data_IF_765747397500
#
_entry.id   IF_765747397500
#
_cell.length_a   1.000
_cell.length_b   1.000
_cell.length_c   1.000
_cell.angle_alpha   90.00
_cell.angle_beta   90.00
_cell.angle_gamma   90.00
#
_symmetry.space_group_name_H-M   'P 1'
#
loop_
_entity.id
_entity.type
_entity.pdbx_description
1 polymer ?
#
# COMPACT_ATOMS: atom_id res chain seq x y z
N UNK A 1 -26.76 48.09 44.56
CA UNK A 1 -26.73 47.70 43.34
C UNK A 1 -26.24 46.85 43.79
N UNK A 2 -26.34 45.61 43.17
CA UNK A 2 -25.29 44.26 43.26
C UNK A 2 -25.56 44.12 41.78
N UNK A 3 -24.53 43.89 41.15
CA UNK A 3 -24.63 42.87 39.78
C UNK A 3 -24.46 41.71 39.84
N UNK A 4 -25.18 40.90 39.07
CA UNK A 4 -24.84 39.94 38.80
C UNK A 4 -24.07 39.54 37.48
N UNK A 5 -23.10 38.63 37.62
CA UNK A 5 -22.39 38.45 36.51
C UNK A 5 -22.75 37.22 36.13
N UNK A 6 -23.55 36.69 35.42
CA UNK A 6 -23.60 35.10 34.40
C UNK A 6 -23.09 34.77 33.56
N UNK A 7 -22.13 34.02 33.91
CA UNK A 7 -21.26 33.26 33.57
C UNK A 7 -21.66 32.32 33.01
N UNK A 8 -21.73 32.42 31.01
CA UNK A 8 -22.01 31.41 30.46
C UNK A 8 -21.22 29.94 29.99
N UNK A 9 -21.50 29.39 30.36
CA UNK A 9 -20.99 28.22 30.17
C UNK A 9 -20.58 27.42 29.22
N UNK A 10 -20.10 27.69 27.75
CA UNK A 10 -20.00 26.79 26.45
C UNK A 10 -19.87 25.41 26.53
N UNK A 11 -20.68 24.84 26.62
CA UNK A 11 -20.22 23.25 25.87
C UNK A 11 -19.80 23.43 25.10
N UNK A 12 -18.32 22.96 24.64
CA UNK A 12 -18.00 22.60 23.23
C UNK A 12 -18.45 20.75 23.24
N UNK A 13 -19.47 20.94 22.04
CA UNK A 13 -19.78 19.42 21.65
C UNK A 13 -18.53 18.70 20.70
N UNK A 14 -17.62 18.71 21.18
CA UNK A 14 -16.42 18.00 20.17
C UNK A 14 -17.41 16.55 19.33
N UNK A 15 -17.13 16.84 18.26
CA UNK A 15 -17.69 15.69 17.24
C UNK A 15 -16.68 14.99 17.48
N UNK A 16 -17.15 13.68 17.66
CA UNK A 16 -16.44 12.43 17.36
C UNK A 16 -16.58 12.04 16.27
N UNK A 17 -15.41 11.70 15.41
CA UNK A 17 -15.80 11.55 14.35
C UNK A 17 -16.05 9.87 13.92
N UNK A 18 -17.15 9.16 13.23
CA UNK A 18 -17.61 8.75 13.70
C UNK A 18 -16.72 7.35 12.93
N UNK A 19 -16.01 6.47 14.16
CA UNK A 19 -14.91 5.40 13.58
C UNK A 19 -15.30 4.27 12.82
N UNK A 20 -15.05 3.94 11.49
CA UNK A 20 -15.43 2.37 11.25
C UNK A 20 -15.54 1.29 12.05
N UNK A 21 -16.69 0.46 11.94
CA UNK A 21 -16.81 -0.76 12.72
C UNK A 21 -15.92 -1.41 13.00
N UNK A 22 -15.16 -1.94 13.76
CA UNK A 22 -14.24 -2.96 13.66
C UNK A 22 -14.33 -3.81 12.71
N UNK A 23 -13.57 -4.65 12.02
CA UNK A 23 -13.61 -5.73 10.99
C UNK A 23 -14.54 -5.99 9.96
N UNK A 24 -14.93 -4.66 9.85
CA UNK A 24 -15.45 -4.50 8.82
C UNK A 24 -15.16 -3.54 7.00
N UNK A 25 -15.55 -4.10 6.36
CA UNK A 25 -15.10 -3.36 4.85
C UNK A 25 -15.94 -2.43 4.71
N UNK A 26 -15.33 -0.84 4.65
CA UNK A 26 -15.87 0.56 4.57
C UNK A 26 -15.15 0.72 2.72
N UNK A 27 -16.63 1.75 2.33
CA UNK A 27 -15.72 2.15 0.74
C UNK A 27 -15.60 2.93 1.20
N UNK A 28 -14.71 4.37 1.18
CA UNK A 28 -14.04 5.58 1.70
C UNK A 28 -14.24 6.38 0.64
N UNK A 29 -13.91 7.95 0.72
CA UNK A 29 -13.24 8.47 -0.39
C UNK A 29 -12.41 9.96 0.15
N UNK A 30 -11.40 10.01 -0.61
CA UNK A 30 -10.45 11.38 0.09
C UNK A 30 -10.25 12.50 -1.15
N UNK A 31 -10.17 13.33 -1.46
CA UNK A 31 -9.52 14.67 -2.25
C UNK A 31 -8.17 14.29 -2.40
N UNK A 32 -7.33 14.09 -3.27
CA UNK A 32 -6.21 14.22 -3.27
C UNK A 32 -5.79 14.98 -5.08
N UNK A 33 -4.94 15.68 -5.35
CA UNK A 33 -4.53 16.52 -6.42
C UNK A 33 -5.71 17.10 -7.01
N UNK A 34 -6.78 17.55 -6.10
CA UNK A 34 -8.10 18.18 -6.59
C UNK A 34 -9.05 16.96 -6.97
N UNK A 35 -8.78 15.92 -7.02
CA UNK A 35 -9.82 14.74 -7.78
C UNK A 35 -10.16 13.78 -6.77
N UNK A 36 -11.55 13.64 -6.22
CA UNK A 36 -11.80 12.62 -5.63
C UNK A 36 -11.60 11.31 -6.07
N UNK A 37 -10.90 10.51 -4.73
CA UNK A 37 -10.35 9.55 -5.26
C UNK A 37 -11.15 8.03 -4.25
N UNK A 38 -11.31 7.37 -4.69
CA UNK A 38 -12.19 6.19 -3.96
C UNK A 38 -11.00 5.26 -3.37
N UNK A 39 -11.35 4.30 -2.03
CA UNK A 39 -10.40 3.73 -1.59
C UNK A 39 -11.47 3.05 -0.63
N UNK A 40 -10.86 1.47 -0.66
CA UNK A 40 -11.91 0.72 0.67
C UNK A 40 -10.66 0.52 2.02
N UNK A 41 -11.35 0.03 2.87
CA UNK A 41 -10.90 0.32 4.16
C UNK A 41 -11.28 -0.75 4.67
N UNK A 42 -10.58 -1.67 5.64
CA UNK A 42 -10.35 -2.52 6.77
C UNK A 42 -9.75 -2.06 7.85
N UNK A 43 -10.17 -2.19 8.93
CA UNK A 43 -9.47 -1.70 9.99
C UNK A 43 -9.88 -2.65 11.01
N UNK A 44 -9.33 -3.83 11.56
CA UNK A 44 -8.81 -4.52 12.92
C UNK A 44 -9.21 -3.83 14.03
N UNK A 45 -10.10 -4.41 15.25
CA UNK A 45 -10.24 -4.79 16.16
C UNK A 45 -9.06 -4.30 16.96
N UNK A 46 -8.71 -3.78 18.21
CA UNK A 46 -8.60 -3.93 19.23
C UNK A 46 -6.77 -3.10 18.91
N UNK A 47 -6.54 -2.89 18.16
CA UNK A 47 -5.44 -1.58 17.36
C UNK A 47 -5.37 -0.63 18.66
N UNK A 48 -4.43 0.50 19.07
CA UNK A 48 -4.24 1.75 19.78
C UNK A 48 -3.19 2.06 20.25
N UNK A 49 -2.80 3.60 20.52
CA UNK A 49 -1.79 4.18 20.41
C UNK A 49 -0.22 3.54 20.73
N UNK A 50 -1.14 2.52 22.28
CA UNK A 50 0.25 1.86 22.59
C UNK A 50 0.46 0.05 21.97
N UNK A 51 -0.47 -0.11 21.05
CA UNK A 51 -0.42 -1.20 20.10
C UNK A 51 -0.60 -0.74 18.47
N UNK A 52 -0.08 0.33 17.87
CA UNK A 52 -0.21 0.86 16.56
C UNK A 52 -0.32 -0.47 15.43
N UNK A 53 -1.18 -0.72 14.20
CA UNK A 53 -1.46 -1.14 13.54
C UNK A 53 0.14 -1.37 12.39
N UNK A 54 -0.02 -2.12 11.76
CA UNK A 54 0.89 -2.32 10.27
C UNK A 54 -0.16 -1.37 9.18
N UNK A 55 0.04 -0.53 8.36
CA UNK A 55 -0.52 -0.56 7.20
C UNK A 55 0.04 -1.27 6.04
N UNK A 56 -0.93 -1.71 5.45
CA UNK A 56 -1.05 -2.40 3.90
C UNK A 56 -1.19 -1.77 2.81
N UNK A 57 -1.07 -1.39 1.94
CA UNK A 57 -1.72 -0.80 0.68
C UNK A 57 -1.56 -1.29 -0.20
N UNK A 58 -2.74 -1.37 -0.93
CA UNK A 58 -3.09 -3.12 -1.45
C UNK A 58 -3.28 -2.48 -2.92
N UNK A 59 -2.78 -2.64 -3.90
CA UNK A 59 -2.79 -2.36 -5.44
C UNK A 59 -3.16 -2.88 -6.50
N UNK A 60 -4.36 -2.90 -6.98
CA UNK A 60 -5.38 -4.06 -7.57
C UNK A 60 -4.10 -3.76 -9.37
N UNK A 61 -5.00 -5.05 -9.84
CA UNK A 61 -4.81 -5.27 -10.79
C UNK A 61 -5.83 -4.34 -12.32
N UNK A 62 -5.34 -4.84 -13.54
CA UNK A 62 -6.35 -4.23 -14.65
C UNK A 62 -7.66 -4.70 -14.29
N UNK A 63 -8.94 -3.54 -14.83
CA UNK A 63 -10.39 -3.93 -14.79
C UNK A 63 -10.62 -4.19 -13.61
N UNK A 64 -9.72 -4.29 -12.32
CA UNK A 64 -10.31 -4.50 -10.72
C UNK A 64 -10.23 -2.82 -9.76
N UNK A 65 -10.24 -3.36 -8.67
CA UNK A 65 -10.63 -2.33 -7.97
C UNK A 65 -10.19 -2.56 -6.21
N UNK A 66 -10.27 -1.33 -5.75
CA UNK A 66 -9.77 -1.70 -4.12
C UNK A 66 -9.71 -2.91 -3.40
N UNK A 67 -11.57 -3.04 -3.76
CA UNK A 67 -12.39 -4.55 -2.74
C UNK A 67 -12.07 -5.50 -3.10
N UNK A 68 -11.21 -5.57 -4.31
CA UNK A 68 -11.00 -7.25 -4.78
C UNK A 68 -9.45 -7.59 -4.23
N UNK A 69 -9.02 -6.15 -3.78
CA UNK A 69 -7.69 -6.87 -2.82
C UNK A 69 -7.58 -6.83 -1.61
N UNK A 70 -8.74 -5.53 -1.08
CA UNK A 70 -8.62 -6.16 0.58
C UNK A 70 -9.55 -7.37 0.44
N UNK A 71 -10.52 -7.53 0.14
CA UNK A 71 -10.91 -9.29 0.28
C UNK A 71 -10.35 -10.40 1.05
N UNK A 72 -9.24 -10.70 -0.11
CA UNK A 72 -8.72 -11.78 0.03
C UNK A 72 -7.35 -11.23 1.65
N UNK A 73 -7.36 -10.09 1.66
CA UNK A 73 -6.12 -10.18 2.85
C UNK A 73 -6.68 -10.16 4.18
N UNK A 74 -8.38 -9.96 4.38
CA UNK A 74 -9.15 -9.44 5.90
C UNK A 74 -8.99 -10.70 6.91
N UNK A 75 -8.51 -12.19 6.44
CA UNK A 75 -8.50 -12.73 7.34
C UNK A 75 -6.79 -12.57 7.98
N UNK A 76 -5.61 -12.47 7.23
CA UNK A 76 -4.22 -11.97 7.36
C UNK A 76 -4.62 -11.05 8.87
N UNK A 77 -5.30 -9.90 8.05
CA UNK A 77 -5.34 -8.38 8.72
C UNK A 77 -5.90 -8.82 9.84
N UNK A 78 -7.51 -9.25 10.25
CA UNK A 78 -7.59 -9.88 11.28
C UNK A 78 -6.74 -10.52 12.94
N UNK A 79 -6.17 -11.15 12.32
CA UNK A 79 -5.09 -12.16 12.79
C UNK A 79 -4.13 -11.05 13.38
N UNK A 80 -3.25 -10.57 12.35
CA UNK A 80 -1.95 -9.96 12.63
C UNK A 80 -2.29 -8.31 12.70
N UNK A 81 -3.30 -7.61 13.31
CA UNK A 81 -4.03 -6.40 13.62
C UNK A 81 -3.63 -5.24 12.20
N UNK A 82 -3.64 -5.62 10.91
CA UNK A 82 -3.26 -4.84 9.97
C UNK A 82 -4.26 -3.85 9.28
N UNK A 83 -3.97 -3.16 9.38
CA UNK A 83 -5.03 -1.61 8.53
C UNK A 83 -4.76 -2.09 7.35
N UNK A 84 -5.46 -2.14 6.47
CA UNK A 84 -5.64 -2.46 4.91
C UNK A 84 -6.11 -1.27 4.24
N UNK A 85 -5.67 -0.95 3.05
CA UNK A 85 -6.36 0.33 2.32
C UNK A 85 -6.05 -0.26 0.93
N UNK A 86 -7.15 0.02 0.14
CA UNK A 86 -7.49 -0.47 -1.42
C UNK A 86 -7.51 0.20 -2.03
N UNK A 87 -7.09 1.35 -2.49
CA UNK A 87 -7.32 2.40 -3.46
C UNK A 87 -7.64 2.18 -4.91
N UNK A 88 -8.43 2.52 -5.50
CA UNK A 88 -9.09 2.85 -6.86
C UNK A 88 -8.04 3.83 -7.65
N UNK A 89 -7.30 3.06 -8.96
CA UNK A 89 -6.78 3.69 -9.49
C UNK A 89 -7.69 4.87 -10.40
N UNK A 90 -7.37 5.62 -11.04
CA UNK A 90 -8.19 6.52 -11.90
C UNK A 90 -8.73 6.30 -12.70
N UNK A 91 -8.10 5.60 -13.27
CA UNK A 91 -8.14 4.59 -14.78
C UNK A 91 -8.22 3.59 -14.28
N UNK A 92 -9.43 2.71 -13.87
CA UNK A 92 -9.31 1.04 -14.05
C UNK A 92 -8.60 0.09 -14.62
N UNK A 93 -7.88 0.60 -16.05
CA UNK A 93 -6.83 -0.34 -16.73
C UNK A 93 -6.19 -0.41 -16.30
N UNK A 94 -5.40 0.47 -15.25
CA UNK A 94 -3.52 1.12 -14.67
C UNK A 94 -3.62 1.91 -14.20
N UNK A 95 -2.14 1.79 -13.46
CA UNK A 95 -1.70 3.01 -12.66
C UNK A 95 -0.94 4.17 -13.26
N UNK A 96 -1.17 5.30 -13.29
CA UNK A 96 -0.47 6.16 -13.66
C UNK A 96 -0.17 7.43 -13.07
N UNK A 97 1.38 7.50 -13.01
CA UNK A 97 1.80 9.08 -12.38
C UNK A 97 1.63 10.48 -13.49
N UNK A 98 1.69 11.31 -12.73
CA UNK A 98 1.37 11.76 -11.56
C UNK A 98 0.35 11.45 -10.60
N UNK A 99 -1.27 11.19 -11.43
CA UNK A 99 -2.36 11.26 -10.82
C UNK A 99 -2.64 10.07 -9.93
N UNK A 100 -1.91 9.10 -10.12
CA UNK A 100 -2.13 7.64 -9.06
C UNK A 100 -0.72 7.91 -8.03
N UNK A 101 0.03 8.44 -8.76
CA UNK A 101 1.27 8.61 -8.12
C UNK A 101 2.17 8.86 -6.59
N UNK A 102 3.01 9.49 -5.98
CA UNK A 102 3.28 9.47 -4.30
C UNK A 102 2.31 10.53 -3.68
N UNK A 103 2.22 11.07 -4.69
CA UNK A 103 1.62 12.40 -3.68
C UNK A 103 -0.25 11.75 -3.24
N UNK A 104 -0.50 11.10 -4.64
CA UNK A 104 -1.99 10.58 -3.70
C UNK A 104 -1.88 9.37 -2.86
N UNK A 105 -0.82 8.48 -2.95
CA UNK A 105 -0.63 6.97 -1.70
C UNK A 105 -0.13 8.04 -0.52
N UNK A 106 0.71 9.22 -0.54
CA UNK A 106 0.70 9.74 0.81
C UNK A 106 -0.44 10.88 1.43
N UNK A 107 -0.71 11.25 0.74
CA UNK A 107 -2.26 11.83 0.90
C UNK A 107 -3.25 10.74 2.01
N UNK A 108 -3.48 9.65 1.22
CA UNK A 108 -4.59 8.75 1.75
C UNK A 108 -3.52 7.83 3.13
N UNK A 109 -2.29 7.89 2.98
CA UNK A 109 -1.89 7.12 4.23
C UNK A 109 -1.60 8.07 5.29
N UNK A 110 -1.54 9.83 5.41
CA UNK A 110 -1.76 10.38 6.33
C UNK A 110 -3.05 10.89 6.32
N UNK A 111 -3.97 10.65 5.58
CA UNK A 111 -5.62 10.90 5.91
C UNK A 111 -6.29 9.02 6.89
N UNK A 112 -5.30 8.36 6.97
CA UNK A 112 -5.66 7.29 7.78
C UNK A 112 -4.87 7.63 8.81
N UNK A 113 -3.34 8.04 8.98
CA UNK A 113 -3.24 7.74 9.71
C UNK A 113 -3.56 9.19 10.92
N UNK A 114 -4.33 10.14 10.54
CA UNK A 114 -4.82 10.81 11.57
C UNK A 114 -6.07 10.31 11.84
N UNK A 115 -6.67 9.18 11.43
CA UNK A 115 -7.77 8.75 12.46
C UNK A 115 -7.71 7.32 12.97
N UNK A 116 -6.45 6.84 12.81
CA UNK A 116 -6.13 5.30 13.32
C UNK A 116 -4.37 5.07 13.73
N UNK A 117 -4.22 4.53 15.09
CA UNK A 117 -3.35 4.39 15.23
C UNK A 117 -2.52 3.40 14.33
N UNK A 118 -1.75 4.11 13.55
CA UNK A 118 -0.61 3.22 12.53
C UNK A 118 0.40 3.48 12.73
N UNK A 119 1.08 2.60 12.62
CA UNK A 119 3.23 2.51 13.07
C UNK A 119 3.65 3.17 11.82
N UNK A 120 3.92 4.19 11.87
CA UNK A 120 4.53 5.08 10.66
C UNK A 120 6.06 4.24 10.08
N UNK A 121 6.40 3.41 10.43
CA UNK A 121 7.70 2.57 9.75
C UNK A 121 6.98 1.55 9.64
N UNK A 122 5.93 0.76 9.57
CA UNK A 122 5.21 -0.35 9.49
C UNK A 122 4.24 -0.56 8.78
N UNK A 123 4.65 0.48 7.08
CA UNK A 123 3.80 0.92 6.35
C UNK A 123 4.14 -0.18 4.85
N UNK A 124 3.64 -0.90 4.47
CA UNK A 124 3.44 -1.76 3.04
C UNK A 124 2.90 -1.53 1.99
N UNK A 125 3.52 -2.02 0.63
CA UNK A 125 2.92 -2.25 -0.59
C UNK A 125 2.78 -3.28 -1.10
N UNK A 126 1.62 -4.19 -1.13
CA UNK A 126 1.59 -5.12 -1.62
C UNK A 126 -0.05 -5.18 -3.57
N UNK A 127 0.65 -5.32 -4.23
CA UNK A 127 0.36 -5.35 -5.45
C UNK A 127 0.04 -6.33 -6.61
N UNK A 128 -0.75 -6.57 -7.22
CA UNK A 128 -1.05 -7.60 -8.50
C UNK A 128 -1.15 -7.12 -9.71
N UNK A 129 -0.36 -8.05 -10.59
CA UNK A 129 -0.61 -7.09 -11.83
C UNK A 129 0.20 -5.77 -12.45
N UNK A 130 -0.60 -4.88 -12.78
CA UNK A 130 -0.49 -3.63 -13.03
C UNK A 130 -0.18 -2.85 -11.62
N UNK A 131 -0.98 -3.33 -10.44
CA UNK A 131 -0.84 -2.31 -9.54
C UNK A 131 0.72 -3.22 -8.91
N UNK A 132 1.31 -4.58 -9.10
CA UNK A 132 2.35 -5.23 -8.70
C UNK A 132 3.81 -3.63 -9.28
N UNK A 133 3.09 -3.66 -10.75
CA UNK A 133 4.48 -3.25 -11.38
C UNK A 133 4.74 -1.55 -10.72
N UNK A 134 2.83 -1.04 -10.92
CA UNK A 134 3.27 0.54 -9.86
C UNK A 134 3.66 0.30 -8.32
N UNK A 135 3.42 -0.88 -7.39
CA UNK A 135 4.21 -0.93 -6.17
C UNK A 135 5.40 -1.05 -6.08
N UNK A 136 6.41 -1.96 -7.11
CA UNK A 136 7.45 -2.00 -7.47
C UNK A 136 8.49 -0.49 -8.12
N UNK A 137 7.75 0.71 -8.69
CA UNK A 137 8.00 1.76 -8.94
C UNK A 137 8.14 2.42 -7.75
N UNK A 138 6.51 2.82 -6.60
CA UNK A 138 6.20 3.22 -5.50
C UNK A 138 7.43 3.12 -4.42
N UNK A 139 7.60 1.69 -4.60
CA UNK A 139 9.03 1.58 -3.41
C UNK A 139 9.95 1.90 -3.78
N UNK A 140 10.14 1.76 -4.95
CA UNK A 140 11.75 2.63 -5.38
C UNK A 140 11.63 4.41 -4.93
N UNK A 141 10.55 4.86 -6.06
CA UNK A 141 10.39 6.62 -5.56
C UNK A 141 10.46 6.80 -4.30
N UNK A 142 9.75 6.35 -3.66
CA UNK A 142 9.38 6.44 -1.69
C UNK A 142 9.86 5.36 -1.22
N UNK A 143 11.41 5.40 -1.65
CA UNK A 143 11.83 4.56 -0.61
C UNK A 143 12.33 4.65 0.32
N UNK A 144 12.08 5.71 0.95
CA UNK A 144 12.25 6.06 2.74
C UNK A 144 10.89 6.57 3.43
N UNK A 145 9.66 5.90 2.29
CA UNK A 145 8.28 6.27 2.65
C UNK A 145 8.23 4.93 3.61
N UNK A 146 7.87 3.90 2.42
CA UNK A 146 7.97 2.39 2.79
C UNK A 146 8.68 1.90 3.04
N UNK A 147 8.26 0.75 4.33
CA UNK A 147 9.54 -0.33 4.64
C UNK A 147 9.86 -1.12 3.95
N UNK A 148 8.85 -1.84 3.08
CA UNK A 148 8.65 -2.99 2.05
C UNK A 148 8.01 -3.08 1.06
N UNK A 149 8.27 -3.76 0.18
CA UNK A 149 7.18 -4.54 -0.46
C UNK A 149 7.02 -5.79 -1.21
N UNK A 150 5.76 -6.17 -1.42
CA UNK A 150 5.57 -7.42 -2.28
C UNK A 150 4.60 -7.78 -3.31
N UNK A 151 4.81 -8.16 -4.23
CA UNK A 151 4.45 -8.33 -5.18
C UNK A 151 4.01 -9.60 -6.16
N UNK A 152 2.50 -9.50 -6.61
CA UNK A 152 2.15 -11.01 -7.23
C UNK A 152 2.14 -10.22 -8.87
N UNK A 153 2.61 -11.20 -10.03
CA UNK A 153 2.87 -10.88 -11.09
C UNK A 153 3.05 -9.69 -11.60
N UNK A 154 3.72 -9.12 -11.45
CA UNK A 154 4.20 -8.05 -11.38
C UNK A 154 5.77 -8.06 -12.28
N UNK A 155 6.56 -7.49 -13.48
CA UNK A 155 7.59 -7.23 -13.39
C UNK A 155 8.31 -6.56 -14.15
N UNK A 156 9.52 -5.53 -14.35
CA UNK A 156 9.76 -4.60 -15.36
C UNK A 156 10.63 -5.27 -16.63
N UNK A 157 9.81 -4.51 -17.54
CA UNK A 157 9.64 -4.88 -19.07
C UNK A 157 10.86 -3.80 -20.30
N UNK A 158 10.46 -2.50 -19.67
CA UNK A 158 10.81 -1.42 -20.27
C UNK A 158 12.55 -0.55 -19.92
N UNK A 159 12.96 -0.46 -20.50
CA UNK A 159 14.09 0.01 -20.16
C UNK A 159 14.55 1.13 -18.98
N UNK A 160 13.19 2.15 -19.53
CA UNK A 160 12.92 3.26 -18.29
C UNK A 160 12.79 2.88 -17.14
N UNK A 161 12.25 2.00 -17.06
CA UNK A 161 11.58 0.85 -15.80
C UNK A 161 13.17 1.24 -14.86
N UNK A 162 13.61 0.10 -15.61
CA UNK A 162 15.17 -0.36 -14.61
C UNK A 162 16.01 0.54 -14.27
N UNK A 163 16.16 2.20 -14.93
CA UNK A 163 16.53 3.54 -14.57
C UNK A 163 16.03 3.69 -13.59
N UNK A 164 14.51 3.44 -13.11
CA UNK A 164 14.28 3.76 -11.82
C UNK A 164 14.99 3.67 -10.37
N UNK A 165 15.90 2.10 -10.36
CA UNK A 165 16.70 1.11 -10.14
C UNK A 165 17.42 2.25 -9.25
N UNK A 166 18.36 3.78 -9.77
CA UNK A 166 19.15 4.13 -9.44
C UNK A 166 18.55 5.48 -8.71
N UNK A 167 17.54 5.73 -8.83
CA UNK A 167 17.05 6.71 -8.35
C UNK A 167 16.35 6.47 -6.37
N UNK A 168 15.98 5.22 -6.12
CA UNK A 168 16.15 5.41 -4.93
C UNK A 168 17.08 5.24 -3.82
N UNK A 169 16.83 5.93 -2.94
CA UNK A 169 17.50 6.24 -1.59
C UNK A 169 17.89 5.45 -0.68
N UNK A 170 17.38 4.73 -0.94
CA UNK A 170 16.82 3.81 0.35
C UNK A 170 17.01 2.50 -0.14
N UNK A 171 17.44 1.12 -0.17
CA UNK A 171 17.22 0.04 -0.76
C UNK A 171 16.26 -0.95 0.01
N UNK A 172 14.71 -0.25 -0.58
CA UNK A 172 13.39 -1.20 -0.19
C UNK A 172 13.21 -2.72 -0.09
N UNK A 173 13.20 -3.31 0.62
CA UNK A 173 13.00 -4.88 0.13
C UNK A 173 12.13 -5.25 -0.26
N UNK A 174 11.87 -6.59 -1.50
CA UNK A 174 10.85 -6.51 -2.68
C UNK A 174 10.66 -7.96 -2.80
N UNK A 175 9.37 -8.30 -2.44
CA UNK A 175 9.51 -10.10 -2.86
C UNK A 175 8.42 -10.33 -3.89
N UNK A 176 8.62 -10.81 -5.10
CA UNK A 176 8.15 -10.99 -6.39
C UNK A 176 7.72 -12.63 -6.14
N UNK A 177 6.51 -12.67 -6.28
CA UNK A 177 5.92 -13.45 -6.47
C UNK A 177 5.27 -14.19 -8.03
N UNK A 178 5.33 -15.03 -9.18
CA UNK A 178 4.97 -15.06 -10.27
C UNK A 178 4.15 -16.57 -9.92
N UNK A 179 3.22 -16.76 -11.18
CA UNK A 179 3.04 -18.41 -11.38
C UNK A 179 4.07 -18.73 -12.70
N UNK A 180 4.57 -20.17 -12.61
CA UNK A 180 5.39 -20.89 -13.80
C UNK A 180 4.83 -20.35 -15.42
N UNK A 181 2.65 -20.75 -15.12
CA UNK A 181 1.84 -20.69 -15.82
C UNK A 181 1.80 -19.29 -16.81
N UNK A 182 1.78 -18.16 -15.79
CA UNK A 182 1.58 -17.05 -16.20
C UNK A 182 1.47 -16.74 -17.66
N UNK A 183 1.09 -16.02 -18.16
CA UNK A 183 1.14 -15.39 -19.81
C UNK A 183 1.01 -13.96 -19.98
N UNK A 184 1.17 -13.61 -18.92
CA UNK A 184 1.01 -11.94 -18.78
C UNK A 184 2.45 -11.51 -18.73
N UNK A 185 2.94 -12.39 -17.33
CA UNK A 185 4.45 -12.01 -17.11
C UNK A 185 4.93 -13.40 -17.73
N UNK A 186 6.24 -12.84 -17.85
CA UNK A 186 7.21 -14.12 -17.88
C UNK A 186 8.11 -14.27 -16.60
N UNK A 187 8.27 -15.60 -16.14
CA UNK A 187 9.50 -16.06 -15.02
C UNK A 187 10.64 -15.74 -15.54
N UNK A 188 11.38 -15.32 -17.10
CA UNK A 188 12.01 -14.40 -16.93
C UNK A 188 12.13 -13.25 -16.72
N UNK A 189 11.21 -12.48 -17.29
CA UNK A 189 11.04 -10.59 -16.52
C UNK A 189 11.33 -10.54 -14.75
N UNK A 190 10.32 -11.97 -14.62
CA UNK A 190 10.45 -11.49 -13.07
C UNK A 190 11.99 -12.02 -12.92
N UNK A 191 12.68 -12.53 -13.23
CA UNK A 191 13.76 -12.94 -12.72
C UNK A 191 15.02 -11.98 -12.88
N UNK A 192 14.46 -11.61 -14.23
CA UNK A 192 15.93 -10.22 -14.62
C UNK A 192 15.22 -8.94 -13.72
N UNK A 193 14.13 -8.70 -13.68
CA UNK A 193 13.86 -7.46 -12.50
C UNK A 193 14.30 -8.04 -11.23
N UNK A 194 14.23 -9.08 -10.46
CA UNK A 194 14.54 -9.20 -9.20
C UNK A 194 16.32 -9.61 -9.43
N UNK A 195 17.28 -9.91 -10.71
CA UNK A 195 18.35 -9.60 -10.50
C UNK A 195 19.09 -8.70 -10.43
N UNK A 196 18.54 -7.76 -11.77
CA UNK A 196 18.53 -6.27 -11.57
C UNK A 196 18.78 -5.41 -10.22
N UNK A 197 17.58 -5.67 -9.59
CA UNK A 197 17.22 -5.14 -8.33
C UNK A 197 18.95 -5.40 -7.10
N UNK A 198 18.80 -6.73 -7.23
CA UNK A 198 19.66 -7.03 -6.48
C UNK A 198 20.72 -6.84 -6.62
N UNK A 199 21.49 -6.58 -8.11
CA UNK A 199 22.94 -5.48 -8.51
C UNK A 199 23.05 -4.46 -7.75
N UNK A 200 21.74 -3.48 -7.46
CA UNK A 200 21.98 -2.66 -7.37
C UNK A 200 21.69 -2.85 -5.73
N UNK A 201 21.98 -3.50 -4.91
CA UNK A 201 22.19 -3.81 -3.42
C UNK A 201 20.69 -4.06 -3.04
N UNK A 202 19.39 -3.97 -3.58
CA UNK A 202 18.23 -4.52 -3.41
C UNK A 202 18.47 -5.95 -2.60
N UNK A 203 17.39 -6.09 -1.08
CA UNK A 203 16.95 -7.33 -0.72
C UNK A 203 16.11 -7.50 -1.43
N UNK A 204 16.16 -9.17 -2.00
CA UNK A 204 15.19 -9.44 -3.29
C UNK A 204 14.42 -10.55 -3.09
N UNK A 205 13.33 -10.84 -2.77
CA UNK A 205 13.08 -12.56 -2.69
C UNK A 205 12.12 -12.64 -3.97
N UNK A 206 12.53 -14.08 -5.05
CA UNK A 206 11.68 -14.05 -6.19
C UNK A 206 11.37 -15.68 -5.76
N UNK A 207 10.03 -15.79 -5.71
CA UNK A 207 8.94 -17.28 -5.95
C UNK A 207 8.50 -17.43 -7.14
N UNK A 208 8.60 -18.13 -7.71
CA UNK A 208 8.13 -19.26 -8.85
C UNK A 208 7.48 -20.17 -7.88
N UNK A 209 5.73 -19.93 -8.22
CA UNK A 209 4.24 -20.74 -7.87
C UNK A 209 4.27 -21.57 -8.34
N UNK A 210 4.27 -23.15 -8.67
CA UNK A 210 4.40 -24.24 -9.60
C UNK A 210 2.82 -23.98 -9.83
N UNK A 211 2.24 -24.39 -11.14
CA UNK A 211 1.28 -24.71 -11.93
C UNK A 211 -0.13 -23.50 -11.62
N UNK A 212 0.78 -22.35 -11.73
CA UNK A 212 -0.16 -21.09 -11.29
C UNK A 212 0.11 -20.31 -12.65
N UNK A 213 -0.90 -19.67 -12.80
CA UNK A 213 -1.10 -18.46 -14.10
C UNK A 213 -1.17 -17.02 -13.43
N UNK A 214 -1.68 -16.73 -14.26
CA UNK A 214 -1.61 -15.16 -14.09
C UNK A 214 -3.34 -14.51 -12.58
N UNK A 215 -4.00 -15.91 -12.78
CA UNK A 215 -5.11 -15.03 -11.49
C UNK A 215 -4.79 -15.38 -9.97
N UNK A 216 -4.57 -14.50 -9.88
CA UNK A 216 -4.18 -14.00 -8.17
C UNK A 216 -5.62 -14.80 -7.36
N UNK A 217 -6.35 -14.69 -7.72
CA UNK A 217 -7.60 -14.75 -6.38
C UNK A 217 -7.58 -16.53 -6.10
N UNK A 218 -7.64 -17.00 -6.96
CA UNK A 218 -7.73 -18.65 -6.82
C UNK A 218 -6.72 -19.01 -5.81
N UNK A 219 -5.24 -18.57 -5.85
CA UNK A 219 -4.31 -18.89 -4.69
C UNK A 219 -4.22 -17.40 -3.60
N UNK A 220 -4.83 -16.61 -3.51
CA UNK A 220 -4.96 -14.95 -2.92
C UNK A 220 -4.51 -15.81 -1.14
N UNK A 221 -5.45 -16.53 -0.22
CA UNK A 221 -4.63 -16.69 0.73
C UNK A 221 -3.17 -16.92 0.87
N UNK A 222 -2.93 -18.32 -0.28
CA UNK A 222 -1.43 -18.47 0.13
C UNK A 222 -0.21 -17.14 -0.08
N UNK A 223 -0.97 -16.93 -1.37
CA UNK A 223 0.08 -15.85 -1.85
C UNK A 223 0.14 -14.84 -0.36
N UNK A 224 -1.00 -14.36 -0.24
CA UNK A 224 -1.09 -13.28 0.93
C UNK A 224 -0.26 -13.80 2.37
N UNK A 225 -0.53 -14.90 2.53
CA UNK A 225 0.42 -14.94 3.75
C UNK A 225 2.44 -15.03 3.54
N UNK A 226 2.77 -15.46 2.07
CA UNK A 226 3.80 -15.41 2.38
C UNK A 226 4.29 -14.16 2.00
N UNK A 227 3.45 -13.23 1.35
CA UNK A 227 3.71 -11.46 1.05
C UNK A 227 4.01 -11.18 2.73
N UNK A 228 2.67 -11.15 3.44
CA UNK A 228 2.86 -10.97 4.81
C UNK A 228 4.20 -11.64 5.86
N UNK A 229 4.63 -12.61 5.37
CA UNK A 229 5.99 -12.95 6.47
C UNK A 229 7.17 -12.60 5.56
N UNK A 230 6.97 -12.30 4.68
CA UNK A 230 8.22 -11.16 4.02
C UNK A 230 7.77 -9.99 4.86
N UNK A 231 6.63 -9.26 4.36
CA UNK A 231 6.98 -7.90 4.73
C UNK A 231 6.82 -7.26 6.13
N UNK A 232 6.52 -8.49 6.96
CA UNK A 232 6.67 -8.28 8.64
C UNK A 232 7.89 -7.92 9.33
N UNK A 233 9.06 -8.74 8.27
CA UNK A 233 10.70 -8.78 8.69
C UNK A 233 11.15 -7.54 8.76
N UNK A 234 10.69 -6.52 7.94
CA UNK A 234 11.22 -5.06 7.60
C UNK A 234 10.28 -3.81 8.13
N UNK A 235 11.07 -2.90 9.07
CA UNK A 235 10.79 -1.80 9.84
C UNK A 235 11.37 -0.64 8.77
N UNK A 236 11.21 0.57 9.09
CA UNK A 236 11.78 1.59 8.94
C UNK A 236 12.74 1.65 9.42
N UNK A 237 14.28 2.55 9.80
CA UNK A 237 15.18 2.21 11.08
C UNK A 237 14.83 3.90 11.32
N UNK A 238 14.27 4.93 10.60
CA UNK A 238 14.05 6.35 11.20
C UNK A 238 12.43 6.50 10.78
N UNK A 239 11.53 7.73 11.12
CA UNK A 239 10.64 8.00 10.83
C UNK A 239 10.37 8.55 9.06
N UNK A 240 9.11 7.96 8.79
CA UNK A 240 9.23 7.88 7.52
C UNK A 240 9.71 9.54 6.36
N UNK A 241 10.05 9.45 5.59
CA UNK A 241 10.05 10.50 4.75
C UNK A 241 9.81 10.35 3.31
N UNK A 242 8.72 11.26 3.43
CA UNK A 242 8.35 11.61 1.80
C UNK A 242 8.88 12.35 0.81
N UNK A 243 8.90 12.24 -0.24
CA UNK A 243 9.72 12.85 -1.51
C UNK A 243 8.86 13.66 -1.89
N UNK A 244 8.61 15.11 -1.91
CA UNK A 244 7.84 16.21 -2.68
C UNK A 244 8.19 15.61 -4.74
N UNK A 245 7.35 15.65 -5.29
CA UNK A 245 7.55 15.44 -6.99
C UNK A 245 6.73 17.37 -7.35
N UNK A 246 7.68 17.70 -8.18
CA UNK A 246 7.12 18.61 -8.79
C UNK A 246 7.18 18.80 -10.48
N UNK A 247 6.06 18.07 -10.72
CA UNK A 247 5.56 17.34 -11.94
C UNK A 247 5.21 18.99 -12.48
N UNK A 248 6.21 19.43 -13.63
CA UNK A 248 5.73 20.66 -14.69
C UNK A 248 4.39 19.68 -15.06
N UNK A 249 3.64 20.71 -15.11
CA UNK A 249 2.31 20.47 -16.16
C UNK A 249 2.60 21.21 -17.39
#
# INVERSE_FOLDING_TARGET
>A
MRMIVAAASFLLLGIVPAQASPDSLSQETIVSQGNKRTYYLFVPGGITAERPAALVLLLHGSGRNGSSMVNPWKEIASREKLVLAGPDALDRNGWSSPLDGPEFLHDLVEALRAKYPIDPRRMYLFGHSAGAVFAINMALMESEYFAAAAVHAGAFREQYEFRALESAKRKTPISIQIGDKDQMFSAADVKATGDALKAQGFEVEVTIIKRHDHWYYDLAPKINEAAWEFLKKHDLSADPHYERYNYRR
#
